data_IF_908439880478
#
_entry.id   IF_908439880478
#
_cell.length_a   1.000
_cell.length_b   1.000
_cell.length_c   1.000
_cell.angle_alpha   90.00
_cell.angle_beta   90.00
_cell.angle_gamma   90.00
#
_symmetry.space_group_name_H-M   'P 1'
#
loop_
_entity.id
_entity.type
_entity.pdbx_description
1 polymer ?
#
# COMPACT_ATOMS: atom_id res chain seq x y z
N UNK A 1 15.04 17.24 23.22
CA UNK A 1 14.65 15.93 22.58
C UNK A 1 13.79 15.44 22.19
N UNK A 2 12.23 15.91 22.76
CA UNK A 2 11.44 16.04 22.12
C UNK A 2 10.56 16.44 21.05
N UNK A 3 11.64 17.63 20.41
CA UNK A 3 11.11 18.75 19.26
C UNK A 3 11.22 18.26 17.89
N UNK A 4 12.77 17.56 17.81
CA UNK A 4 13.11 16.83 17.06
C UNK A 4 12.71 15.64 16.52
N UNK A 5 12.16 14.66 17.18
CA UNK A 5 11.36 13.56 17.37
C UNK A 5 10.03 13.80 16.43
N UNK A 6 9.21 14.61 17.13
CA UNK A 6 8.28 15.50 16.70
C UNK A 6 8.20 15.56 15.23
N UNK A 7 9.34 16.42 14.78
CA UNK A 7 9.68 17.03 13.56
C UNK A 7 9.65 15.71 12.51
N UNK A 8 10.53 14.37 13.24
CA UNK A 8 10.77 13.55 12.06
C UNK A 8 9.64 12.64 12.05
N UNK A 9 9.05 12.48 13.40
CA UNK A 9 8.06 11.56 12.62
C UNK A 9 6.68 12.62 12.03
N UNK A 10 6.68 13.50 11.68
CA UNK A 10 5.95 14.66 10.84
C UNK A 10 6.05 14.46 9.34
N UNK A 11 7.44 14.23 9.22
CA UNK A 11 8.36 14.50 7.76
C UNK A 11 8.27 13.06 7.13
N UNK A 12 8.16 11.72 8.09
CA UNK A 12 7.39 10.73 7.92
C UNK A 12 6.25 10.56 7.20
N UNK A 13 5.24 11.07 8.55
CA UNK A 13 3.72 11.09 8.10
C UNK A 13 3.39 11.74 6.75
N UNK A 14 4.37 12.90 6.33
CA UNK A 14 4.10 13.22 4.98
C UNK A 14 4.67 12.70 3.79
N UNK A 15 5.79 12.01 3.76
CA UNK A 15 6.17 11.27 2.94
C UNK A 15 5.30 9.99 2.77
N UNK A 16 5.05 9.32 3.80
CA UNK A 16 4.12 8.50 3.50
C UNK A 16 2.81 8.49 3.00
N UNK A 17 1.88 9.43 3.60
CA UNK A 17 0.73 9.63 3.07
C UNK A 17 0.75 10.47 1.81
N UNK A 18 1.97 11.32 1.13
CA UNK A 18 2.17 11.51 -0.71
C UNK A 18 2.30 10.05 -0.79
N UNK A 19 3.43 9.08 -0.77
CA UNK A 19 3.58 7.67 -1.60
C UNK A 19 2.22 6.94 -1.56
N UNK A 20 1.51 7.35 -0.68
CA UNK A 20 0.08 6.21 -0.99
C UNK A 20 -0.78 7.15 -1.25
N UNK A 21 -1.14 8.27 -1.54
CA UNK A 21 -2.08 8.96 -2.31
C UNK A 21 -1.29 8.65 -3.96
N UNK A 22 -0.35 9.64 -4.17
CA UNK A 22 0.27 8.72 -5.45
C UNK A 22 0.28 7.61 -6.17
N UNK A 23 0.48 6.65 -5.22
CA UNK A 23 0.02 5.45 -5.98
C UNK A 23 -1.45 5.14 -5.78
N UNK A 24 -2.51 5.22 -5.08
CA UNK A 24 -3.58 5.00 -5.25
C UNK A 24 -4.33 6.59 -6.28
N UNK A 25 -3.88 7.26 -6.69
CA UNK A 25 -3.60 8.44 -7.47
C UNK A 25 -3.14 7.63 -8.93
N UNK A 26 -2.26 6.59 -8.97
CA UNK A 26 -1.91 6.47 -10.09
C UNK A 26 -3.22 5.07 -10.65
N UNK A 27 -3.10 4.40 -9.90
CA UNK A 27 -4.69 3.01 -9.87
C UNK A 27 -5.41 3.44 -10.31
N UNK A 28 -6.11 5.05 -10.17
CA UNK A 28 -7.35 5.23 -10.19
C UNK A 28 -7.44 5.91 -11.66
N UNK A 29 -6.06 6.29 -11.88
CA UNK A 29 -5.76 7.25 -13.34
C UNK A 29 -5.59 5.88 -14.65
N UNK A 30 -5.60 4.58 -13.93
CA UNK A 30 -5.35 3.40 -14.68
C UNK A 30 -5.82 2.71 -14.21
N UNK A 31 -7.30 3.00 -13.83
CA UNK A 31 -7.73 1.38 -13.23
C UNK A 31 -8.25 0.59 -13.89
N UNK A 32 -8.57 0.68 -15.09
CA UNK A 32 -8.75 -0.85 -16.25
C UNK A 32 -7.78 -1.73 -16.46
N UNK A 33 -6.04 -1.01 -16.26
CA UNK A 33 -4.86 -1.99 -16.25
C UNK A 33 -4.81 -2.64 -14.72
N UNK A 34 -5.27 -1.53 -14.01
CA UNK A 34 -4.98 -1.83 -12.39
C UNK A 34 -6.12 -3.15 -12.52
N UNK A 35 -7.48 -3.26 -12.44
CA UNK A 35 -8.70 -4.37 -12.92
C UNK A 35 -7.51 -5.46 -13.68
N UNK A 36 -7.57 -5.51 -14.96
CA UNK A 36 -6.93 -6.50 -15.51
C UNK A 36 -5.37 -6.95 -14.54
N UNK A 37 -4.94 -6.72 -13.92
CA UNK A 37 -3.79 -6.70 -13.61
C UNK A 37 -4.26 -7.54 -12.00
N UNK A 38 -5.29 -7.20 -10.89
CA UNK A 38 -5.79 -8.17 -10.59
C UNK A 38 -6.95 -9.33 -10.73
N UNK A 39 -7.62 -9.25 -12.34
CA UNK A 39 -7.87 -10.61 -12.57
C UNK A 39 -6.81 -11.48 -13.44
N UNK A 40 -5.62 -11.20 -13.41
CA UNK A 40 -4.19 -12.12 -14.16
C UNK A 40 -3.56 -12.74 -12.83
N UNK A 41 -3.78 -11.75 -11.51
CA UNK A 41 -3.51 -12.49 -10.56
C UNK A 41 -4.24 -13.71 -9.88
N UNK A 42 -5.47 -13.82 -10.24
CA UNK A 42 -6.50 -14.92 -10.10
C UNK A 42 -6.99 -15.04 -8.96
N UNK A 43 -6.96 -14.73 -7.99
CA UNK A 43 -7.26 -14.73 -6.40
C UNK A 43 -9.09 -14.05 -6.50
N UNK A 44 -8.86 -12.86 -6.77
CA UNK A 44 -10.38 -12.62 -7.08
C UNK A 44 -11.24 -11.89 -8.66
N UNK A 45 -10.49 -12.84 -9.92
CA UNK A 45 -10.86 -12.75 -10.86
C UNK A 45 -12.56 -12.24 -11.31
N UNK A 46 -13.49 -13.01 -10.71
CA UNK A 46 -14.68 -12.86 -10.67
C UNK A 46 -15.04 -11.33 -9.79
N UNK A 47 -14.60 -11.49 -8.97
CA UNK A 47 -14.59 -9.64 -7.91
C UNK A 47 -13.78 -8.76 -8.07
N UNK A 48 -13.09 -8.83 -9.26
CA UNK A 48 -11.92 -8.00 -9.39
C UNK A 48 -12.50 -6.37 -9.29
N UNK A 49 -13.41 -6.18 -9.90
CA UNK A 49 -13.74 -4.64 -9.65
C UNK A 49 -14.25 -4.30 -8.30
N UNK A 50 -14.52 -4.91 -7.63
CA UNK A 50 -15.56 -4.64 -6.42
C UNK A 50 -13.57 -4.39 -5.62
N UNK A 51 -12.56 -5.81 -5.75
CA UNK A 51 -11.01 -5.30 -5.12
C UNK A 51 -10.33 -4.63 -5.22
N UNK A 52 -10.24 -4.00 -6.86
CA UNK A 52 -9.26 -2.66 -7.40
C UNK A 52 -9.98 -1.49 -6.78
N UNK A 53 -11.26 -1.78 -6.21
CA UNK A 53 -11.94 -0.26 -5.40
C UNK A 53 -11.55 -0.53 -4.22
N UNK A 54 -11.48 -1.51 -3.21
CA UNK A 54 -11.33 -1.46 -2.28
C UNK A 54 -9.88 -1.01 -2.02
N UNK A 55 -9.37 -2.01 -2.93
CA UNK A 55 -7.39 -1.56 -2.45
C UNK A 55 -7.45 -0.44 -2.27
N UNK A 56 -7.96 0.26 -3.58
CA UNK A 56 -6.98 2.02 -3.95
C UNK A 56 -7.87 2.69 -2.84
N UNK A 57 -9.12 2.27 -2.20
CA UNK A 57 -9.74 2.86 -0.89
C UNK A 57 -8.93 2.75 0.02
N UNK A 58 -8.20 1.94 0.63
CA UNK A 58 -7.69 1.67 1.64
C UNK A 58 -6.58 2.48 1.63
N UNK A 59 -6.04 2.66 0.68
CA UNK A 59 -4.48 3.56 0.25
C UNK A 59 -4.66 4.91 0.27
N UNK A 60 -5.67 5.25 0.07
CA UNK A 60 -6.42 6.80 0.12
C UNK A 60 -6.82 7.23 1.65
N UNK A 61 -7.46 6.30 2.25
CA UNK A 61 -7.54 5.95 3.80
C UNK A 61 -6.56 6.32 4.80
N UNK A 62 -5.43 5.36 4.15
CA UNK A 62 -4.00 5.54 4.93
C UNK A 62 -3.45 6.81 4.83
N UNK A 63 -3.54 7.17 3.53
CA UNK A 63 -3.06 8.88 3.02
C UNK A 63 -3.40 9.84 4.05
N UNK A 64 -5.60 9.41 4.55
CA UNK A 64 -6.01 10.72 4.98
C UNK A 64 -5.20 10.45 6.60
N UNK A 65 -6.16 9.19 6.87
CA UNK A 65 -5.67 9.08 8.63
C UNK A 65 -4.01 9.03 8.78
N UNK A 66 -2.83 9.21 8.06
CA UNK A 66 -1.29 9.87 8.10
C UNK A 66 -1.60 11.47 8.44
N UNK A 67 -2.32 12.35 7.90
CA UNK A 67 -2.76 13.65 7.59
C UNK A 67 -3.31 13.90 8.55
N UNK A 68 -4.39 13.32 8.94
CA UNK A 68 -6.18 14.34 9.70
C UNK A 68 -5.34 13.75 11.48
N UNK A 69 -4.50 13.29 11.92
CA UNK A 69 -4.06 12.34 13.28
C UNK A 69 -4.94 12.33 14.24
N UNK A 70 -6.08 11.87 13.45
CA UNK A 70 -7.47 11.80 14.31
C UNK A 70 -7.39 10.35 15.26
N UNK A 71 -7.27 9.35 14.75
CA UNK A 71 -6.78 7.98 15.54
C UNK A 71 -5.44 7.27 14.90
N UNK A 72 -4.44 7.31 15.29
CA UNK A 72 -2.55 6.21 14.79
C UNK A 72 -3.22 4.84 14.38
N UNK A 73 -4.19 4.84 15.51
CA UNK A 73 -4.62 2.94 15.28
C UNK A 73 -4.66 2.52 13.81
N UNK A 74 -5.51 3.78 13.44
CA UNK A 74 -6.60 3.45 12.24
C UNK A 74 -5.75 3.33 10.94
N UNK A 75 -4.31 3.87 10.70
CA UNK A 75 -3.60 3.79 9.48
C UNK A 75 -2.92 3.14 9.79
N UNK A 76 -2.22 1.86 10.94
CA UNK A 76 -1.30 0.95 11.50
C UNK A 76 -2.46 -0.35 10.68
N UNK A 77 -3.54 -0.18 11.56
CA UNK A 77 -4.22 -1.38 11.31
C UNK A 77 -5.33 -1.27 9.46
N UNK A 78 -5.17 -0.83 8.83
CA UNK A 78 -5.40 -0.36 7.46
C UNK A 78 -4.48 -0.49 6.70
N UNK A 79 -2.99 -0.26 6.79
CA UNK A 79 -1.78 -0.51 6.26
C UNK A 79 -1.28 -2.31 7.01
N UNK A 80 -1.79 -2.54 8.02
CA UNK A 80 -1.70 -4.11 7.70
C UNK A 80 -2.36 -4.97 6.84
N UNK A 81 -3.40 -4.69 7.28
CA UNK A 81 -4.67 -5.40 6.06
C UNK A 81 -4.15 -5.17 4.61
N UNK A 82 -4.00 -3.82 3.97
CA UNK A 82 -3.33 -3.59 2.53
C UNK A 82 -2.43 -4.08 2.40
N UNK A 83 -1.36 -4.10 3.01
CA UNK A 83 0.07 -4.97 2.82
C UNK A 83 0.13 -6.63 3.18
N UNK A 84 -0.74 -7.00 4.02
CA UNK A 84 -1.23 -8.40 4.37
C UNK A 84 -1.49 -9.18 2.72
N UNK A 85 -3.02 -8.34 2.06
CA UNK A 85 -3.34 -8.48 1.30
C UNK A 85 -2.65 -8.64 0.06
N UNK A 86 -1.70 -7.50 -0.35
CA UNK A 86 -0.66 -7.38 -1.13
C UNK A 86 0.66 -8.55 -1.44
N UNK A 87 1.01 -9.08 -0.17
CA UNK A 87 2.08 -10.54 -0.18
C UNK A 87 0.99 -11.30 0.14
N UNK A 88 -0.27 -11.65 0.25
CA UNK A 88 -1.00 -12.57 0.03
C UNK A 88 -1.11 -12.78 -1.60
N UNK A 89 -1.28 -12.15 -2.29
CA UNK A 89 -1.30 -11.59 -3.68
C UNK A 89 0.08 -11.94 -4.67
N UNK A 90 0.84 -11.64 -4.06
CA UNK A 90 2.26 -11.83 -4.61
C UNK A 90 2.80 -13.96 -4.34
N UNK A 91 2.39 -14.14 -2.65
CA UNK A 91 2.73 -15.20 -2.62
C UNK A 91 1.80 -16.59 -3.64
N UNK A 92 0.31 -15.96 -3.73
CA UNK A 92 -0.31 -16.86 -4.80
C UNK A 92 0.16 -16.59 -6.14
N UNK A 93 0.62 -15.49 -6.84
CA UNK A 93 0.61 -14.90 -8.11
C UNK A 93 1.85 -15.23 -8.08
N UNK A 94 2.93 -15.93 -7.38
CA UNK A 94 4.16 -16.47 -7.54
C UNK A 94 4.22 -17.97 -8.86
N UNK A 95 5.28 -17.64 -9.52
CA UNK A 95 5.35 -18.32 -10.54
C UNK A 95 4.75 -18.49 -11.86
N UNK A 96 3.76 -17.03 -11.99
CA UNK A 96 2.92 -17.00 -12.67
C UNK A 96 3.36 -15.45 -13.50
N UNK A 97 3.36 -15.35 -14.55
CA UNK A 97 4.10 -14.68 -16.02
C UNK A 97 2.73 -13.76 -15.63
N UNK A 98 2.29 -12.65 -14.76
CA UNK A 98 1.20 -11.73 -15.08
C UNK A 98 2.01 -10.95 -16.02
N UNK A 99 0.64 -10.39 -17.42
CA UNK A 99 1.79 -10.07 -18.68
C UNK A 99 0.96 -8.74 -18.24
N UNK A 100 1.07 -7.99 -17.43
CA UNK A 100 -0.18 -7.10 -17.75
C UNK A 100 0.50 -5.77 -18.80
N UNK A 101 0.01 -5.20 -19.78
CA UNK A 101 -0.13 -4.33 -20.40
C UNK A 101 0.99 -2.77 -20.39
N UNK A 102 0.95 -3.06 -19.08
CA UNK A 102 2.04 -1.95 -18.85
C UNK A 102 2.94 -2.63 -17.23
N UNK A 103 4.08 -2.43 -16.89
CA UNK A 103 4.86 -2.46 -15.66
C UNK A 103 4.20 -1.11 -14.74
N UNK A 104 2.81 -1.06 -14.86
CA UNK A 104 2.69 0.14 -13.91
C UNK A 104 2.75 0.55 -12.76
N UNK A 105 2.55 -0.75 -12.01
CA UNK A 105 2.02 -1.26 -10.46
C UNK A 105 3.35 -2.26 -9.97
N UNK A 106 4.26 -1.89 -10.17
CA UNK A 106 5.42 -2.86 -9.87
C UNK A 106 5.55 -3.06 -8.40
N UNK A 107 5.02 -2.07 -6.94
CA UNK A 107 5.54 -2.19 -6.05
C UNK A 107 4.18 -2.95 -4.91
N UNK A 108 3.12 -2.90 -6.07
CA UNK A 108 1.62 -3.59 -5.36
C UNK A 108 1.34 -4.96 -6.23
N UNK A 109 1.82 -4.80 -7.26
CA UNK A 109 1.43 -6.06 -7.87
C UNK A 109 2.58 -6.33 -9.50
N UNK A 110 3.64 -6.63 -8.93
CA UNK A 110 4.79 -6.25 -10.10
C UNK A 110 4.37 -7.72 -11.78
N UNK A 111 4.67 -7.74 -12.31
CA UNK A 111 4.61 -8.47 -13.66
C UNK A 111 5.52 -9.36 -13.32
N UNK A 112 6.51 -9.66 -12.33
CA UNK A 112 7.42 -10.63 -11.81
C UNK A 112 7.61 -10.15 -10.68
N UNK A 113 7.20 -11.69 -9.48
CA UNK A 113 7.29 -11.82 -8.70
C UNK A 113 8.74 -11.78 -7.74
N UNK A 114 9.24 -10.51 -7.74
CA UNK A 114 10.89 -10.18 -7.28
C UNK A 114 10.91 -10.21 -5.64
N UNK A 115 12.00 -10.57 -4.83
CA UNK A 115 12.26 -10.31 -3.58
C UNK A 115 12.59 -8.51 -3.36
N UNK A 116 12.39 -7.50 -4.42
CA UNK A 116 12.95 -6.78 -4.29
C UNK A 116 11.19 -5.86 -3.78
N UNK A 117 10.19 -6.34 -4.69
CA UNK A 117 8.83 -5.92 -4.36
C UNK A 117 7.70 -6.65 -2.86
N UNK A 118 8.69 -7.78 -2.64
CA UNK A 118 7.97 -8.05 -1.11
C UNK A 118 8.73 -7.44 0.21
N UNK A 119 9.83 -7.31 -0.39
CA UNK A 119 10.57 -5.77 0.60
C UNK A 119 9.81 -4.24 0.86
N UNK A 120 9.81 -3.99 -0.30
CA UNK A 120 9.16 -2.84 -0.62
C UNK A 120 8.11 -3.23 0.35
N UNK A 121 7.20 -3.63 0.02
CA UNK A 121 5.63 -4.45 1.26
C UNK A 121 6.36 -4.32 2.53
N UNK A 122 7.80 -4.91 3.16
CA UNK A 122 7.73 -5.03 4.42
C UNK A 122 8.65 -4.01 5.20
N UNK A 123 9.00 -3.12 4.12
CA UNK A 123 9.13 -1.52 4.57
C UNK A 123 8.55 -0.67 4.83
N UNK A 124 7.33 -0.65 4.17
CA UNK A 124 6.42 0.38 4.13
C UNK A 124 5.75 -0.08 5.40
N UNK A 125 5.64 -1.41 5.60
CA UNK A 125 5.18 -1.61 7.19
C UNK A 125 5.90 -1.77 8.41
N UNK A 126 7.41 -1.83 8.22
CA UNK A 126 7.88 -1.37 8.73
C UNK A 126 8.24 -0.31 9.54
N UNK A 127 7.68 1.42 8.06
CA UNK A 127 7.69 2.68 8.42
C UNK A 127 6.55 2.29 9.11
N UNK A 128 5.32 2.13 9.03
CA UNK A 128 4.32 2.61 9.53
C UNK A 128 4.08 2.33 11.07
N UNK A 129 4.88 0.77 11.50
CA UNK A 129 4.52 0.39 12.87
C UNK A 129 5.48 1.78 13.54
N UNK A 130 6.71 2.01 12.94
CA UNK A 130 7.66 3.03 13.80
C UNK A 130 7.16 4.05 14.03
N UNK A 131 6.51 4.38 13.15
CA UNK A 131 5.65 5.81 13.21
C UNK A 131 4.36 5.63 14.49
N UNK A 132 3.65 4.53 14.32
CA UNK A 132 2.66 4.34 15.55
C UNK A 132 3.38 4.12 16.88
N UNK A 133 4.76 3.82 17.12
CA UNK A 133 5.46 3.22 18.29
C UNK A 133 5.59 5.01 18.85
N UNK A 134 6.46 5.88 17.85
CA UNK A 134 6.85 6.80 18.35
C UNK A 134 5.38 7.67 18.64
N UNK A 135 4.21 7.74 18.00
CA UNK A 135 3.11 8.02 18.10
C UNK A 135 2.37 7.85 19.70
N UNK A 136 2.51 6.48 19.97
CA UNK A 136 2.52 6.41 21.35
C UNK A 136 3.01 7.02 22.70
N UNK A 137 4.14 7.48 22.06
CA UNK A 137 5.19 7.54 23.04
C UNK A 137 5.55 9.34 23.06
N UNK A 138 4.99 10.04 21.83
CA UNK A 138 5.09 11.45 22.07
C UNK A 138 3.37 12.21 23.04
#
# INVERSE_FOLDING_TARGET
MGDDMTLIALALKVILAVYYCKNAARKTRQIYQYYNTIVEYGVFAKKATYFSALLITLEYMIAITLVLHYHDVLYLLIGMLLHFIYLTMQVIGSGKSVNPSCNCFEHSLPKTISLKSILIQLILLFFLITLYGISIRL
#
